data_IF_893469229905
#
_entry.id   IF_893469229905
#
_cell.length_a   1.000
_cell.length_b   1.000
_cell.length_c   1.000
_cell.angle_alpha   90.00
_cell.angle_beta   90.00
_cell.angle_gamma   90.00
#
_symmetry.space_group_name_H-M   'P 1'
#
loop_
_entity.id
_entity.type
_entity.pdbx_description
1 polymer ?
#
# COMPACT_ATOMS: atom_id res chain seq x y z
N UNK A 1 40.73 -25.74 10.25
CA UNK A 1 41.07 -24.82 10.35
C UNK A 1 40.77 -24.09 9.63
N UNK A 2 41.06 -24.34 8.23
CA UNK A 2 40.57 -23.21 6.95
C UNK A 2 39.18 -22.60 7.16
N UNK A 3 38.29 -23.55 7.22
CA UNK A 3 36.67 -23.61 6.98
C UNK A 3 36.41 -22.88 8.38
N UNK A 4 37.06 -22.55 9.63
CA UNK A 4 36.84 -21.75 10.62
C UNK A 4 37.16 -20.43 10.76
N UNK A 5 37.99 -20.30 9.93
CA UNK A 5 38.96 -18.69 9.21
C UNK A 5 38.17 -18.20 8.02
N UNK A 6 37.77 -18.80 7.93
CA UNK A 6 36.74 -18.08 6.13
C UNK A 6 35.32 -17.98 7.02
N UNK A 7 34.43 -18.88 7.91
CA UNK A 7 33.54 -18.30 8.73
C UNK A 7 33.73 -17.22 9.61
N UNK A 8 34.73 -16.67 10.65
CA UNK A 8 35.37 -15.85 11.03
C UNK A 8 35.45 -14.57 9.93
N UNK A 9 36.10 -14.77 9.10
CA UNK A 9 36.29 -13.53 8.11
C UNK A 9 34.75 -13.26 7.57
N UNK A 10 33.62 -13.92 7.05
CA UNK A 10 32.81 -13.69 7.22
C UNK A 10 31.92 -12.77 8.03
N UNK A 11 32.45 -12.74 9.54
CA UNK A 11 31.52 -12.52 10.61
C UNK A 11 31.97 -11.01 11.27
N UNK A 12 33.18 -10.54 10.32
CA UNK A 12 33.72 -9.61 10.68
C UNK A 12 33.93 -8.55 8.99
N UNK A 13 32.94 -9.06 8.08
CA UNK A 13 32.08 -8.14 7.21
C UNK A 13 30.98 -7.75 6.83
N UNK A 14 30.20 -8.12 7.86
CA UNK A 14 28.60 -7.47 7.42
C UNK A 14 28.60 -6.06 8.49
N UNK A 15 27.90 -5.27 8.10
CA UNK A 15 27.70 -4.11 8.42
C UNK A 15 27.25 -4.26 10.34
N UNK A 16 27.69 -3.29 11.07
CA UNK A 16 27.57 -2.98 11.74
C UNK A 16 26.10 -2.45 12.67
N UNK A 17 25.50 -2.68 13.54
CA UNK A 17 23.90 -2.26 13.72
C UNK A 17 24.12 -0.52 13.74
N UNK A 18 25.16 -0.07 14.15
CA UNK A 18 25.40 1.92 13.69
C UNK A 18 25.61 2.33 12.50
N UNK A 19 26.54 1.29 11.86
CA UNK A 19 26.66 1.92 10.23
C UNK A 19 24.94 1.57 9.66
N UNK A 20 24.13 0.50 9.92
CA UNK A 20 22.90 0.57 9.19
C UNK A 20 21.95 1.82 9.73
N UNK A 21 21.91 1.90 10.96
CA UNK A 21 21.18 3.07 11.51
C UNK A 21 21.26 4.21 10.72
N UNK A 22 23.12 4.86 10.49
CA UNK A 22 23.56 5.59 10.16
C UNK A 22 23.11 5.98 8.26
N UNK A 23 22.84 4.39 7.68
CA UNK A 23 22.46 4.93 6.74
C UNK A 23 21.44 4.61 6.73
N UNK A 24 20.09 4.10 7.36
CA UNK A 24 18.77 4.16 7.66
C UNK A 24 18.69 5.63 7.46
N UNK A 25 18.45 6.48 8.35
CA UNK A 25 18.74 7.62 8.83
C UNK A 25 19.15 9.10 8.07
N UNK A 26 19.89 8.77 7.25
CA UNK A 26 20.56 9.55 6.30
C UNK A 26 19.30 8.93 4.58
N UNK A 27 19.24 8.07 4.59
CA UNK A 27 17.90 7.45 3.64
C UNK A 27 16.63 8.46 3.70
N UNK A 28 16.25 8.60 5.00
CA UNK A 28 15.07 9.04 5.42
C UNK A 28 14.86 10.88 5.35
N UNK A 29 16.27 11.41 5.88
CA UNK A 29 16.13 12.31 5.99
C UNK A 29 17.00 13.05 4.75
N UNK A 30 17.48 12.31 3.75
CA UNK A 30 18.01 12.91 2.67
C UNK A 30 19.07 14.06 3.15
N UNK A 31 19.75 13.81 4.21
CA UNK A 31 20.78 14.79 4.59
C UNK A 31 21.71 14.19 5.52
N UNK A 32 23.05 14.05 5.92
CA UNK A 32 23.99 13.66 6.41
C UNK A 32 24.06 14.58 8.09
N UNK A 33 23.45 15.82 8.29
CA UNK A 33 23.53 16.65 9.13
C UNK A 33 22.09 17.09 9.79
N UNK A 34 20.90 16.38 8.74
CA UNK A 34 20.08 16.25 9.56
C UNK A 34 19.99 14.67 10.45
N UNK A 35 20.25 13.41 9.98
CA UNK A 35 20.35 12.31 10.18
C UNK A 35 21.56 12.60 11.52
N UNK A 36 22.99 13.02 11.45
CA UNK A 36 23.82 12.96 12.81
C UNK A 36 22.93 14.10 14.08
N UNK A 37 22.31 15.02 13.44
CA UNK A 37 21.32 15.74 14.65
C UNK A 37 19.68 14.37 15.68
N UNK A 38 19.12 13.92 14.67
CA UNK A 38 18.37 12.58 14.88
C UNK A 38 18.89 11.42 15.73
N UNK A 39 20.30 11.17 15.39
CA UNK A 39 21.03 10.00 15.92
C UNK A 39 22.53 10.64 17.51
N UNK A 40 22.28 11.91 17.99
CA UNK A 40 22.55 12.59 18.83
C UNK A 40 24.08 12.27 18.39
N UNK A 41 25.14 12.55 17.29
CA UNK A 41 25.93 12.34 16.53
C UNK A 41 26.33 13.65 15.85
N UNK A 42 27.69 13.87 15.99
CA UNK A 42 28.58 14.44 14.68
C UNK A 42 28.57 14.23 13.49
N UNK A 43 28.09 14.96 12.37
CA UNK A 43 28.08 14.84 11.00
C UNK A 43 29.25 14.17 10.60
N UNK A 44 30.55 14.69 10.98
CA UNK A 44 31.62 13.38 10.33
C UNK A 44 31.55 12.18 10.73
N UNK A 45 31.45 11.90 12.42
CA UNK A 45 31.13 10.31 12.82
C UNK A 45 29.97 9.38 11.53
N UNK A 46 28.46 10.49 11.62
CA UNK A 46 27.86 9.97 10.59
C UNK A 46 28.23 9.49 9.28
N UNK A 47 29.32 10.42 8.83
CA UNK A 47 29.43 10.16 7.31
C UNK A 47 30.80 9.26 7.09
N UNK A 48 31.43 9.12 8.45
CA UNK A 48 32.18 7.80 8.48
C UNK A 48 31.30 6.69 8.29
N UNK A 49 30.46 6.19 9.53
CA UNK A 49 29.63 5.13 9.54
C UNK A 49 29.31 4.84 8.10
N UNK A 50 28.52 5.78 7.40
CA UNK A 50 28.16 5.52 6.09
C UNK A 50 29.26 5.70 4.97
N UNK A 51 30.13 5.92 4.87
CA UNK A 51 31.36 5.35 3.84
C UNK A 51 31.92 4.10 4.79
N UNK A 52 31.71 3.72 5.65
CA UNK A 52 32.09 2.24 5.95
C UNK A 52 31.04 1.20 5.13
N UNK A 53 29.69 1.63 5.67
CA UNK A 53 28.35 -0.04 5.25
C UNK A 53 28.99 0.11 3.52
N UNK A 54 29.21 1.62 2.80
CA UNK A 54 29.41 1.63 1.13
C UNK A 54 30.30 0.82 1.14
N UNK A 55 31.86 0.88 1.58
CA UNK A 55 33.13 0.32 1.65
C UNK A 55 32.69 -1.32 1.67
N UNK A 56 32.18 -1.55 2.79
CA UNK A 56 31.63 -2.96 3.23
C UNK A 56 31.15 -4.18 1.92
N UNK A 57 29.69 -3.09 1.44
CA UNK A 57 28.84 -3.30 0.52
C UNK A 57 29.56 -3.56 -0.68
N UNK A 58 30.84 -3.37 -0.86
CA UNK A 58 31.20 -2.65 -2.37
C UNK A 58 30.59 -2.14 -3.21
N UNK A 59 29.41 -0.94 -2.80
CA UNK A 59 28.24 -0.58 -3.48
C UNK A 59 27.98 1.11 -2.81
N UNK A 60 28.25 1.86 -3.74
CA UNK A 60 27.45 2.96 -3.71
C UNK A 60 26.04 3.26 -3.34
N UNK A 61 25.84 3.83 -2.32
CA UNK A 61 24.47 3.85 -1.63
C UNK A 61 23.87 4.79 -1.53
N UNK A 62 24.60 6.10 -1.64
CA UNK A 62 24.07 7.51 -2.16
C UNK A 62 25.33 8.51 -2.97
N UNK A 63 24.22 9.16 -3.89
CA UNK A 63 24.81 10.48 -4.62
C UNK A 63 24.68 11.28 -3.71
N UNK A 64 25.53 12.09 -4.40
CA UNK A 64 25.59 13.70 -3.48
C UNK A 64 24.96 14.83 -5.25
N UNK A 65 23.44 15.46 -4.65
CA UNK A 65 22.81 16.19 -5.24
C UNK A 65 23.00 17.29 -4.41
N UNK A 66 24.58 18.46 -4.32
CA UNK A 66 24.46 19.38 -4.16
C UNK A 66 24.53 18.95 -2.40
N UNK A 67 23.55 19.70 -1.26
CA UNK A 67 23.43 19.26 -0.16
C UNK A 67 22.87 18.34 0.53
N UNK A 68 22.14 18.05 -0.15
CA UNK A 68 21.07 16.91 -0.19
C UNK A 68 22.19 15.08 -0.86
N UNK A 69 21.32 14.19 0.29
CA UNK A 69 22.35 13.09 0.08
C UNK A 69 21.27 12.27 -0.62
N UNK A 70 21.23 11.63 -2.10
CA UNK A 70 20.11 10.60 -2.44
C UNK A 70 20.63 9.78 -2.53
N UNK A 71 19.08 8.52 -2.31
CA UNK A 71 19.43 6.72 -2.21
C UNK A 71 20.14 6.53 -4.08
N UNK A 72 20.89 5.61 -4.15
CA UNK A 72 21.43 5.15 -5.41
C UNK A 72 20.10 4.09 -5.91
N UNK A 73 20.27 3.57 -6.75
CA UNK A 73 19.20 2.19 -6.92
C UNK A 73 19.63 1.08 -6.47
N UNK A 74 20.93 1.06 -6.14
CA UNK A 74 21.44 -0.05 -4.80
C UNK A 74 20.95 0.79 -3.42
N UNK A 75 20.78 1.74 -3.45
CA UNK A 75 20.96 2.23 -2.11
C UNK A 75 19.30 1.79 -1.65
N UNK A 76 18.61 1.92 -2.67
CA UNK A 76 16.84 2.18 -2.78
C UNK A 76 15.84 0.33 -1.89
N UNK A 77 16.71 -0.55 -2.49
CA UNK A 77 16.83 -1.71 -2.18
C UNK A 77 16.98 -2.53 -0.59
N UNK A 78 17.95 -2.18 0.37
CA UNK A 78 18.33 -1.96 2.01
C UNK A 78 17.60 -1.61 2.89
N UNK A 79 16.83 -0.11 2.45
CA UNK A 79 15.93 0.77 3.37
C UNK A 79 14.88 -0.15 4.35
N UNK A 80 14.27 -1.11 3.68
CA UNK A 80 13.30 -2.66 4.04
C UNK A 80 13.52 -2.79 4.99
N UNK A 81 14.94 -3.74 4.95
CA UNK A 81 15.08 -4.71 5.68
C UNK A 81 15.70 -3.83 6.92
N UNK A 82 16.48 -3.08 6.92
CA UNK A 82 16.80 -2.37 7.74
C UNK A 82 16.11 -1.37 8.99
N UNK A 83 14.77 -0.88 8.35
CA UNK A 83 13.97 -0.42 9.28
C UNK A 83 13.51 -1.39 9.37
N UNK A 84 12.91 -2.84 9.19
CA UNK A 84 12.30 -3.81 9.97
C UNK A 84 13.31 -4.27 11.02
N UNK A 85 14.70 -4.42 11.08
CA UNK A 85 15.56 -4.97 12.27
C UNK A 85 15.80 -3.52 13.12
N UNK A 86 15.53 -2.48 12.80
CA UNK A 86 15.08 -1.16 13.35
C UNK A 86 14.60 -1.37 14.73
N UNK A 87 13.13 -1.42 13.94
CA UNK A 87 11.69 -1.65 14.68
C UNK A 87 11.92 -2.66 16.01
N UNK A 88 12.82 -3.83 15.11
CA UNK A 88 12.94 -4.81 16.30
C UNK A 88 13.94 -4.80 17.44
N UNK A 89 14.63 -3.77 16.87
CA UNK A 89 15.91 -3.74 17.86
C UNK A 89 15.15 -2.18 19.16
N UNK A 90 14.20 -1.02 18.49
CA UNK A 90 13.48 -0.75 19.62
C UNK A 90 12.84 -0.99 20.24
N UNK A 91 11.80 -1.75 19.90
CA UNK A 91 11.33 -3.42 20.44
C UNK A 91 11.57 -3.31 22.12
N UNK A 92 12.77 -4.38 21.30
CA UNK A 92 14.12 -4.83 22.44
C UNK A 92 14.24 -3.76 23.71
N UNK A 93 15.01 -2.46 23.32
CA UNK A 93 14.96 -0.86 24.12
C UNK A 93 13.72 -1.52 25.10
N UNK A 94 12.31 -1.17 24.31
CA UNK A 94 11.24 -1.04 25.00
C UNK A 94 11.07 -2.18 25.81
N UNK A 95 11.51 -3.03 25.50
CA UNK A 95 10.86 -4.42 26.52
C UNK A 95 12.66 -4.86 27.83
N UNK A 96 13.54 -3.89 27.24
CA UNK A 96 14.50 -4.44 28.47
C UNK A 96 14.66 -3.05 29.49
N UNK A 97 14.10 -1.80 29.17
CA UNK A 97 13.94 -0.56 29.97
C UNK A 97 12.67 -0.67 30.99
N UNK A 98 11.70 -1.89 30.69
CA UNK A 98 10.71 -1.90 31.61
C UNK A 98 9.30 -1.15 31.23
N UNK A 99 10.22 0.21 30.44
CA UNK A 99 9.08 1.40 29.48
C UNK A 99 8.55 0.37 28.38
N UNK A 100 7.53 -0.64 28.34
CA UNK A 100 6.80 -1.03 27.46
C UNK A 100 5.42 0.09 28.25
N UNK A 101 5.51 0.76 27.22
CA UNK A 101 4.33 1.90 27.53
C UNK A 101 3.14 1.25 26.60
N UNK A 102 1.97 0.54 27.83
CA UNK A 102 1.29 0.02 27.00
C UNK A 102 0.75 0.69 26.28
N UNK A 103 1.02 0.35 24.71
CA UNK A 103 0.72 0.93 23.11
C UNK A 103 -1.01 1.10 23.24
N UNK A 104 -1.26 1.88 23.92
CA UNK A 104 -3.10 2.60 23.95
C UNK A 104 -3.72 3.65 23.47
N UNK A 105 -4.49 3.82 23.38
CA UNK A 105 -5.09 5.22 22.01
C UNK A 105 -6.05 4.69 21.68
N UNK A 106 -6.60 5.90 21.00
CA UNK A 106 -7.09 5.93 19.59
C UNK A 106 -6.50 6.36 18.33
N UNK A 107 -6.38 5.18 17.70
CA UNK A 107 -6.25 5.43 15.91
C UNK A 107 -7.34 5.69 15.10
N UNK A 108 -7.36 6.06 14.25
CA UNK A 108 -8.35 6.39 13.29
C UNK A 108 -7.73 6.16 11.90
N UNK A 109 -8.30 5.09 10.70
CA UNK A 109 -7.87 4.71 10.02
C UNK A 109 -8.95 5.10 9.19
N UNK A 110 -8.69 5.93 7.75
CA UNK A 110 -9.46 6.24 6.98
C UNK A 110 -9.18 5.10 5.89
N UNK A 111 -10.14 5.15 5.02
CA UNK A 111 -10.35 3.68 3.83
C UNK A 111 -11.64 3.93 2.49
N UNK A 112 -11.17 3.64 1.75
CA UNK A 112 -12.22 3.48 0.89
C UNK A 112 -13.61 2.42 1.22
N UNK A 113 -14.82 2.80 1.00
CA UNK A 113 -15.63 1.90 1.82
C UNK A 113 -15.52 0.38 1.46
N UNK A 114 -15.39 0.06 0.25
CA UNK A 114 -14.68 -1.76 0.17
C UNK A 114 -13.38 -1.87 0.97
N UNK A 115 -12.29 -1.27 0.85
CA UNK A 115 -11.28 -1.82 1.76
C UNK A 115 -11.39 -1.81 3.30
N UNK A 116 -12.39 -0.84 3.77
CA UNK A 116 -12.53 -0.86 5.10
C UNK A 116 -13.83 -2.10 4.90
N UNK A 117 -14.19 -2.52 4.33
CA UNK A 117 -15.19 -3.69 4.45
C UNK A 117 -15.05 -5.21 4.41
N UNK A 118 -13.75 -5.07 3.29
CA UNK A 118 -13.30 -6.48 2.90
C UNK A 118 -11.80 -6.96 3.33
N UNK A 119 -10.81 -6.00 3.45
CA UNK A 119 -9.22 -5.52 3.32
C UNK A 119 -9.34 -5.29 5.07
N UNK A 120 -9.67 -4.22 5.17
CA UNK A 120 -9.14 -3.92 6.64
C UNK A 120 -9.51 -4.81 8.06
N UNK A 121 -10.97 -5.73 7.84
CA UNK A 121 -11.05 -6.62 9.19
C UNK A 121 -10.23 -7.53 9.48
N UNK A 122 -9.40 -8.49 8.17
CA UNK A 122 -8.60 -9.29 8.30
C UNK A 122 -7.14 -8.46 9.29
N UNK A 123 -7.03 -7.58 8.68
CA UNK A 123 -5.57 -6.91 9.37
C UNK A 123 -6.11 -6.30 10.92
N UNK A 124 -7.05 -5.67 11.14
CA UNK A 124 -7.51 -5.49 11.99
C UNK A 124 -7.37 -6.29 13.47
N UNK A 125 -7.91 -7.36 12.93
CA UNK A 125 -7.83 -8.33 14.08
C UNK A 125 -6.57 -9.18 14.11
N UNK A 126 -5.49 -8.91 13.10
CA UNK A 126 -3.95 -9.36 13.77
C UNK A 126 -3.24 -8.24 14.47
N UNK A 127 -3.96 -7.26 14.48
CA UNK A 127 -3.95 -5.99 14.98
C UNK A 127 -3.70 -6.11 16.97
N UNK A 128 -5.45 -6.60 16.64
CA UNK A 128 -5.98 -6.40 18.18
C UNK A 128 -5.39 -7.49 19.04
N UNK A 129 -4.39 -8.83 18.11
CA UNK A 129 -3.82 -9.27 19.03
C UNK A 129 -2.29 -9.30 19.23
N UNK A 130 -1.58 -7.99 18.70
CA UNK A 130 -0.44 -7.64 19.19
C UNK A 130 -0.26 -6.22 19.77
N UNK A 131 -1.57 -5.71 19.75
CA UNK A 131 -1.69 -4.67 20.48
C UNK A 131 -3.27 -4.28 21.26
N UNK A 132 -3.25 -5.10 21.74
CA UNK A 132 -5.05 -5.38 22.76
C UNK A 132 -5.37 -3.54 23.26
N UNK A 133 -4.54 -3.04 23.59
CA UNK A 133 -4.74 -1.25 24.32
C UNK A 133 -5.35 -0.54 22.79
N UNK A 134 -4.96 -0.60 21.52
CA UNK A 134 -4.84 0.43 20.77
C UNK A 134 -6.58 -0.21 20.45
N UNK A 135 -7.67 1.30 20.43
CA UNK A 135 -8.74 1.28 19.93
C UNK A 135 -8.59 1.99 18.71
N UNK A 136 -9.56 1.03 17.65
CA UNK A 136 -9.39 1.41 16.51
C UNK A 136 -10.86 2.02 15.88
N UNK A 137 -10.69 3.07 15.18
CA UNK A 137 -11.58 3.86 14.72
C UNK A 137 -11.45 3.90 13.19
N UNK A 138 -12.44 3.41 12.51
CA UNK A 138 -12.61 3.41 10.73
C UNK A 138 -13.68 4.20 10.46
N UNK A 139 -13.02 5.11 9.05
CA UNK A 139 -13.77 6.39 8.68
C UNK A 139 -14.19 5.47 7.24
N UNK A 140 -14.76 5.01 6.84
CA UNK A 140 -14.93 4.10 5.71
C UNK A 140 -15.87 5.61 4.61
N UNK A 141 -15.05 5.71 3.44
CA UNK A 141 -15.48 7.05 2.35
C UNK A 141 -14.75 6.71 1.16
N UNK A 142 -15.21 6.73 -0.01
CA UNK A 142 -14.78 7.25 -1.22
C UNK A 142 -14.71 8.39 -1.52
N UNK A 143 -14.95 9.57 -1.34
CA UNK A 143 -15.30 11.05 -1.03
C UNK A 143 -13.44 11.32 -0.82
N UNK A 144 -12.43 11.57 -1.98
CA UNK A 144 -11.47 12.27 -1.87
C UNK A 144 -11.00 13.44 -1.17
N UNK A 145 -12.13 14.11 -0.67
CA UNK A 145 -12.31 15.52 0.10
C UNK A 145 -11.72 14.94 1.61
N UNK A 146 -12.06 13.75 2.24
CA UNK A 146 -11.56 13.71 3.30
C UNK A 146 -10.31 13.53 3.83
N UNK A 147 -9.28 13.30 3.01
CA UNK A 147 -8.07 13.57 3.62
C UNK A 147 -7.43 14.88 3.62
N UNK A 148 -8.26 16.38 3.17
CA UNK A 148 -7.99 17.40 3.38
C UNK A 148 -7.95 17.97 5.30
N UNK A 149 -8.83 17.27 6.05
CA UNK A 149 -9.79 17.85 7.15
C UNK A 149 -8.43 17.01 8.53
N UNK A 150 -7.35 16.37 8.06
CA UNK A 150 -6.98 15.71 9.55
C UNK A 150 -7.53 15.04 10.07
N UNK A 151 -8.69 14.07 9.36
CA UNK A 151 -9.79 12.81 10.38
C UNK A 151 -9.55 11.77 10.35
N UNK A 152 -7.99 11.09 9.78
CA UNK A 152 -7.46 9.97 10.31
C UNK A 152 -5.83 10.22 10.18
N UNK A 153 -5.81 9.38 10.93
CA UNK A 153 -4.10 9.24 11.39
C UNK A 153 -3.59 8.53 10.56
N UNK A 154 -4.13 7.63 9.65
CA UNK A 154 -4.01 6.70 8.89
C UNK A 154 -4.73 6.73 7.60
N UNK A 155 -4.41 6.49 6.42
CA UNK A 155 -5.15 6.60 5.17
C UNK A 155 -4.97 5.86 4.30
N UNK A 156 -5.73 4.74 3.69
CA UNK A 156 -5.17 3.85 2.64
C UNK A 156 -5.91 4.44 1.52
N UNK A 157 -5.26 4.41 0.28
CA UNK A 157 -5.87 4.95 -0.84
C UNK A 157 -5.14 4.28 -2.19
N UNK A 158 -5.85 5.17 -3.45
CA UNK A 158 -5.77 4.34 -4.42
C UNK A 158 -4.94 5.34 -4.91
N UNK A 159 -4.13 6.35 -4.76
CA UNK A 159 -3.84 8.14 -5.47
C UNK A 159 -2.55 7.88 -4.38
N UNK A 160 -1.28 8.44 -4.86
CA UNK A 160 -0.60 9.09 -4.48
C UNK A 160 -0.71 10.48 -3.49
N UNK A 161 -0.36 10.85 -2.53
CA UNK A 161 -0.71 11.87 -2.16
C UNK A 161 0.16 13.09 -2.74
N UNK A 162 -1.15 14.09 -2.93
CA UNK A 162 0.18 15.29 -4.03
C UNK A 162 0.42 16.48 -2.74
N UNK A 163 -0.29 16.36 -1.61
CA UNK A 163 -0.30 17.74 -0.51
C UNK A 163 1.48 17.27 0.31
N UNK A 164 1.79 18.26 0.30
CA UNK A 164 3.90 18.27 0.92
C UNK A 164 4.08 18.14 2.00
N UNK A 165 2.72 18.18 2.73
CA UNK A 165 2.72 17.80 4.34
C UNK A 165 2.37 16.33 4.69
N UNK A 166 2.00 15.40 3.77
CA UNK A 166 1.47 14.12 3.85
C UNK A 166 2.53 12.91 3.51
N UNK A 167 2.58 12.09 4.40
CA UNK A 167 4.30 11.11 4.10
C UNK A 167 2.57 10.12 3.24
N UNK A 168 3.52 9.53 2.19
CA UNK A 168 2.76 8.91 1.13
C UNK A 168 4.13 7.28 1.45
N UNK A 169 3.09 6.12 1.75
CA UNK A 169 4.03 5.09 0.96
C UNK A 169 3.29 3.99 0.53
N UNK A 170 3.97 3.71 -0.61
CA UNK A 170 3.49 2.93 -1.47
C UNK A 170 3.73 1.16 -0.91
N UNK A 171 2.08 0.61 -1.04
CA UNK A 171 2.40 -0.61 -0.12
C UNK A 171 2.21 -1.69 -1.40
N UNK A 172 1.63 -1.91 -2.75
CA UNK A 172 1.29 -2.63 -3.93
C UNK A 172 0.89 -2.13 -5.12
N UNK A 173 1.10 -2.84 -6.07
CA UNK A 173 -0.28 -2.58 -6.85
C UNK A 173 -1.42 -3.30 -6.61
N UNK A 174 -2.60 -2.91 -6.57
CA UNK A 174 -4.12 -3.81 -6.71
C UNK A 174 -4.63 -3.75 -7.83
N UNK A 175 -5.29 -5.11 -8.48
CA UNK A 175 -6.02 -4.98 -10.11
C UNK A 175 -7.32 -4.95 -9.38
N UNK A 176 -8.36 -4.61 -10.37
CA UNK A 176 -9.97 -4.69 -10.56
C UNK A 176 -9.76 -5.49 -12.10
N UNK A 177 -10.89 -6.21 -12.01
CA UNK A 177 -11.31 -7.20 -12.97
C UNK A 177 -13.15 -6.75 -12.56
N UNK A 178 -13.33 -7.39 -13.65
CA UNK A 178 -15.10 -7.10 -14.12
C UNK A 178 -15.62 -8.57 -13.89
N UNK A 179 -16.47 -8.50 -13.05
CA UNK A 179 -17.41 -9.86 -12.24
C UNK A 179 -18.84 -9.39 -12.72
N UNK A 180 -19.08 -10.92 -12.49
CA UNK A 180 -20.83 -10.95 -12.46
C UNK A 180 -21.42 -11.45 -11.50
N UNK A 181 -22.83 -12.04 -10.66
CA UNK A 181 -22.88 -13.41 -10.21
C UNK A 181 -23.28 -14.61 -11.17
N UNK A 182 -23.23 -15.25 -10.77
CA UNK A 182 -22.96 -17.10 -11.33
C UNK A 182 -24.39 -17.10 -11.88
N UNK A 183 -25.43 -16.51 -10.89
CA UNK A 183 -26.92 -16.67 -11.46
C UNK A 183 -27.14 -15.81 -13.13
N UNK A 184 -26.51 -14.67 -12.71
CA UNK A 184 -26.69 -13.73 -14.10
C UNK A 184 -25.53 -14.35 -15.19
N UNK A 185 -24.78 -15.33 -14.54
CA UNK A 185 -23.84 -15.52 -16.51
C UNK A 185 -24.33 -16.35 -17.25
N UNK A 186 -25.67 -17.67 -15.63
CA UNK A 186 -26.25 -18.76 -16.46
C UNK A 186 -27.23 -18.58 -17.25
N UNK A 187 -27.59 -17.34 -16.85
CA UNK A 187 -28.75 -16.18 -17.65
C UNK A 187 -28.77 -15.62 -18.97
N UNK A 188 -27.44 -14.61 -18.96
CA UNK A 188 -27.02 -13.87 -20.09
C UNK A 188 -25.59 -14.99 -20.89
N UNK A 189 -25.13 -15.79 -20.36
CA UNK A 189 -24.14 -16.39 -20.97
C UNK A 189 -22.84 -15.91 -20.40
N UNK A 190 -21.24 -15.64 -20.73
CA UNK A 190 -20.11 -15.52 -19.88
C UNK A 190 -19.43 -14.84 -21.16
N UNK A 191 -19.63 -13.46 -20.97
CA UNK A 191 -18.85 -12.55 -22.04
C UNK A 191 -17.49 -12.79 -21.92
N UNK A 192 -16.96 -12.82 -22.77
CA UNK A 192 -14.83 -12.67 -22.58
C UNK A 192 -14.55 -11.51 -23.28
N UNK A 193 -15.06 -10.92 -24.09
CA UNK A 193 -14.47 -9.33 -24.92
C UNK A 193 -15.20 -8.35 -24.88
N UNK A 194 -14.98 -7.35 -24.91
CA UNK A 194 -15.17 -6.15 -24.95
C UNK A 194 -16.19 -5.65 -25.65
N UNK A 195 -16.22 -6.62 -27.02
CA UNK A 195 -17.47 -6.54 -27.95
C UNK A 195 -18.92 -7.10 -27.69
N UNK A 196 -18.26 -8.14 -26.61
CA UNK A 196 -19.42 -8.77 -26.19
C UNK A 196 -20.07 -8.20 -25.54
N UNK A 197 -19.52 -7.74 -24.09
CA UNK A 197 -19.67 -6.38 -23.02
C UNK A 197 -20.66 -5.80 -23.30
N UNK A 198 -20.24 -4.66 -24.59
CA UNK A 198 -21.67 -3.88 -24.85
C UNK A 198 -23.24 -4.54 -25.30
N UNK A 199 -23.15 -5.75 -25.24
CA UNK A 199 -24.52 -6.35 -25.46
C UNK A 199 -25.17 -6.82 -24.02
N UNK A 200 -24.68 -6.34 -22.82
CA UNK A 200 -24.95 -6.66 -21.44
C UNK A 200 -25.60 -5.63 -20.76
N UNK A 201 -26.00 -5.75 -19.79
CA UNK A 201 -25.93 -4.38 -18.43
C UNK A 201 -25.07 -4.70 -17.32
N UNK A 202 -24.30 -3.12 -17.28
CA UNK A 202 -23.61 -3.18 -16.30
C UNK A 202 -24.16 -2.14 -15.20
N UNK A 203 -23.76 -2.26 -14.12
CA UNK A 203 -24.12 -1.17 -12.91
C UNK A 203 -22.63 -0.26 -12.79
N UNK A 204 -23.48 1.08 -13.31
CA UNK A 204 -22.63 2.06 -13.18
C UNK A 204 -22.23 2.81 -11.91
N UNK A 205 -21.39 3.49 -11.96
CA UNK A 205 -20.63 4.34 -10.59
C UNK A 205 -20.97 6.00 -10.40
N UNK A 206 -21.73 6.19 -11.38
CA UNK A 206 -22.23 7.51 -11.04
C UNK A 206 -23.05 8.18 -13.00
N UNK A 207 -24.03 9.27 -12.37
CA UNK A 207 -24.53 9.75 -13.43
C UNK A 207 -23.91 10.67 -14.25
N UNK A 208 -23.14 10.87 -14.05
CA UNK A 208 -22.72 12.35 -15.08
C UNK A 208 -21.36 11.57 -16.03
N UNK A 209 -21.32 10.48 -16.13
CA UNK A 209 -20.42 9.54 -16.97
C UNK A 209 -19.45 9.21 -16.44
N UNK A 210 -18.70 9.80 -15.85
CA UNK A 210 -17.24 9.80 -15.70
C UNK A 210 -16.86 8.17 -15.61
N UNK A 211 -17.58 7.52 -14.95
CA UNK A 211 -17.38 6.07 -14.75
C UNK A 211 -17.15 5.66 -16.42
N UNK A 212 -18.84 5.32 -17.16
CA UNK A 212 -18.40 5.31 -18.60
C UNK A 212 -17.48 5.88 -19.47
N UNK A 213 -16.89 7.08 -19.49
CA UNK A 213 -16.25 7.80 -20.05
C UNK A 213 -14.78 6.77 -20.09
N UNK A 214 -13.94 6.34 -18.45
CA UNK A 214 -13.32 5.74 -18.18
C UNK A 214 -13.19 3.95 -18.96
N UNK A 215 -14.28 3.55 -18.79
CA UNK A 215 -14.57 2.32 -19.30
C UNK A 215 -14.37 2.48 -20.71
N UNK A 216 -14.86 3.29 -21.51
CA UNK A 216 -14.34 3.65 -22.56
C UNK A 216 -12.38 3.74 -23.10
N UNK A 217 -12.03 4.16 -22.16
CA UNK A 217 -10.83 4.74 -22.26
C UNK A 217 -9.80 3.04 -22.12
N UNK A 218 -10.52 2.41 -21.45
CA UNK A 218 -10.08 1.09 -21.04
C UNK A 218 -10.68 -0.05 -22.60
N UNK A 219 -11.12 0.11 -23.39
CA UNK A 219 -11.28 -0.33 -24.59
C UNK A 219 -12.77 -1.03 -24.47
N UNK A 220 -13.94 -0.89 -23.61
CA UNK A 220 -14.80 -1.10 -23.69
C UNK A 220 -16.26 -0.23 -24.51
N UNK A 221 -16.75 -0.99 -25.28
CA UNK A 221 -17.55 0.10 -26.61
C UNK A 221 -18.85 0.37 -25.79
N UNK A 222 -19.34 0.68 -24.75
CA UNK A 222 -20.36 0.91 -23.93
C UNK A 222 -20.97 2.25 -24.10
N UNK A 223 -22.31 1.90 -23.73
CA UNK A 223 -23.11 3.69 -23.90
C UNK A 223 -23.59 3.63 -22.73
N UNK A 224 -24.66 4.66 -22.24
CA UNK A 224 -25.70 5.29 -21.30
C UNK A 224 -26.64 3.66 -21.22
N UNK A 225 -27.27 3.00 -22.10
CA UNK A 225 -28.39 2.21 -22.55
C UNK A 225 -27.88 1.02 -22.02
N UNK A 226 -26.00 0.75 -21.35
CA UNK A 226 -25.71 -0.72 -20.87
C UNK A 226 -25.88 -0.25 -19.44
N UNK A 227 -26.33 0.99 -19.10
CA UNK A 227 -26.22 1.19 -17.23
C UNK A 227 -28.10 1.18 -16.95
N UNK A 228 -28.45 0.33 -16.29
CA UNK A 228 -29.79 -0.06 -15.90
C UNK A 228 -30.11 0.43 -14.44
N UNK A 229 -28.93 0.45 -13.87
CA UNK A 229 -28.96 1.41 -12.50
C UNK A 229 -27.50 1.57 -11.91
N UNK A 230 -27.61 2.52 -10.92
CA UNK A 230 -26.19 3.28 -10.72
C UNK A 230 -26.23 3.46 -8.77
N UNK A 231 -24.98 3.48 -8.79
CA UNK A 231 -24.78 3.41 -7.03
C UNK A 231 -23.33 4.22 -7.12
N UNK A 232 -23.16 5.76 -6.70
CA UNK A 232 -21.87 6.03 -6.14
C UNK A 232 -20.71 5.59 -5.38
N UNK A 233 -21.74 4.99 -4.48
CA UNK A 233 -21.27 4.20 -2.91
C UNK A 233 -20.74 2.73 -3.79
N UNK A 234 -19.26 2.36 -3.13
CA UNK A 234 -18.70 1.30 -3.77
C UNK A 234 -19.62 -0.21 -3.36
N UNK A 235 -19.43 0.11 -2.00
CA UNK A 235 -20.53 -1.12 -0.87
C UNK A 235 -21.97 -1.48 -1.91
N UNK A 236 -22.63 -0.18 -2.32
CA UNK A 236 -23.45 -0.67 -2.81
C UNK A 236 -23.89 -1.19 -3.82
N UNK A 237 -22.49 -0.51 -5.07
CA UNK A 237 -22.48 -0.68 -6.23
C UNK A 237 -22.21 -2.66 -6.39
N UNK A 238 -21.19 -2.59 -5.18
CA UNK A 238 -21.02 -4.63 -5.35
C UNK A 238 -22.35 -5.56 -5.08
N UNK A 239 -22.88 -4.51 -3.96
CA UNK A 239 -24.30 -5.20 -3.61
C UNK A 239 -25.38 -5.57 -4.75
N UNK A 240 -25.48 -4.52 -5.71
CA UNK A 240 -25.86 -4.35 -6.61
C UNK A 240 -25.37 -5.32 -8.02
N UNK A 241 -24.45 -6.10 -8.00
CA UNK A 241 -23.73 -7.02 -8.84
C UNK A 241 -24.01 -8.16 -8.57
N UNK A 242 -23.35 -8.47 -6.78
CA UNK A 242 -23.67 -9.85 -6.56
C UNK A 242 -25.48 -10.20 -6.30
N UNK A 243 -26.52 -9.40 -6.63
CA UNK A 243 -27.66 -9.68 -7.17
C UNK A 243 -28.05 -9.84 -8.91
N UNK A 244 -27.04 -9.82 -9.29
CA UNK A 244 -27.00 -10.37 -10.54
C UNK A 244 -27.64 -8.82 -11.59
N UNK A 245 -27.68 -7.94 -11.10
CA UNK A 245 -28.17 -6.71 -11.77
C UNK A 245 -27.20 -6.14 -12.94
N UNK A 246 -26.48 -6.98 -12.93
CA UNK A 246 -25.30 -6.63 -14.32
C UNK A 246 -23.76 -6.99 -14.09
N UNK A 247 -23.08 -6.65 -15.13
CA UNK A 247 -21.56 -6.92 -14.86
C UNK A 247 -20.92 -5.50 -13.69
N UNK A 248 -20.03 -5.18 -13.07
CA UNK A 248 -19.21 -4.50 -12.45
C UNK A 248 -17.88 -4.26 -12.21
N UNK A 249 -17.15 -3.82 -11.59
CA UNK A 249 -15.84 -3.79 -11.60
C UNK A 249 -15.61 -4.26 -9.79
N UNK A 250 -14.86 -4.82 -9.91
CA UNK A 250 -14.06 -4.94 -8.25
C UNK A 250 -12.93 -5.31 -8.22
N UNK A 251 -12.06 -5.33 -7.31
CA UNK A 251 -10.97 -5.70 -7.24
C UNK A 251 -10.82 -6.99 -6.77
N UNK A 252 -9.56 -7.74 -7.24
CA UNK A 252 -9.42 -9.07 -7.75
C UNK A 252 -9.73 -9.71 -6.66
N UNK A 253 -9.21 -9.11 -5.33
CA UNK A 253 -8.95 -9.70 -4.09
C UNK A 253 -9.99 -9.81 -3.70
N UNK A 254 -10.99 -9.42 -3.71
CA UNK A 254 -11.74 -9.37 -2.91
C UNK A 254 -13.29 -10.02 -3.69
N UNK A 255 -13.47 -9.98 -5.06
CA UNK A 255 -14.24 -10.44 -5.92
C UNK A 255 -14.05 -11.75 -6.03
N UNK A 256 -12.61 -12.46 -5.96
CA UNK A 256 -12.17 -13.78 -5.98
C UNK A 256 -12.65 -14.60 -4.64
N UNK A 257 -12.50 -13.74 -3.64
CA UNK A 257 -13.16 -14.44 -2.34
C UNK A 257 -14.76 -13.81 -1.79
N UNK A 258 -15.26 -13.28 -2.47
CA UNK A 258 -16.77 -13.57 -2.47
C UNK A 258 -17.80 -14.29 -2.99
N UNK A 259 -17.88 -15.40 -2.40
CA UNK A 259 -19.07 -16.34 -2.91
C UNK A 259 -20.04 -16.71 -4.25
N UNK A 260 -20.19 -16.90 -5.21
CA UNK A 260 -20.94 -16.56 -6.36
C UNK A 260 -20.96 -15.80 -7.23
N UNK A 261 -19.38 -15.21 -7.14
CA UNK A 261 -18.53 -14.13 -8.18
C UNK A 261 -18.10 -14.87 -9.24
N UNK A 262 -18.05 -14.67 -10.42
CA UNK A 262 -17.78 -15.38 -11.52
C UNK A 262 -17.21 -13.95 -12.44
N UNK A 263 -15.47 -14.07 -12.75
CA UNK A 263 -15.19 -13.29 -13.11
C UNK A 263 -15.44 -13.50 -14.41
N UNK A 264 -15.66 -12.12 -15.69
CA UNK A 264 -16.28 -12.04 -16.88
C UNK A 264 -15.23 -10.84 -17.62
N UNK A 265 -15.75 -11.09 -19.15
CA UNK A 265 -14.58 -10.13 -19.51
C UNK A 265 -13.07 -10.72 -19.35
N UNK A 266 -12.93 -11.74 -19.55
CA UNK A 266 -11.10 -12.90 -19.39
C UNK A 266 -10.16 -11.98 -20.37
N UNK A 267 -10.70 -12.09 -22.15
CA UNK A 267 -9.45 -11.31 -22.70
C UNK A 267 -9.15 -9.65 -22.78
N UNK A 268 -10.11 -8.56 -21.53
CA UNK A 268 -10.29 -7.27 -21.15
C UNK A 268 -8.60 -7.53 -20.13
N UNK A 269 -7.81 -6.98 -20.10
CA UNK A 269 -6.77 -6.19 -19.09
C UNK A 269 -7.06 -5.97 -18.23
N UNK A 270 -7.18 -6.18 -16.69
CA UNK A 270 -7.19 -6.15 -15.49
C UNK A 270 -6.54 -4.38 -15.51
N UNK A 271 -7.50 -3.13 -14.40
CA UNK A 271 -7.27 -2.25 -14.14
C UNK A 271 -6.28 -2.19 -13.49
N UNK A 272 -4.93 -1.93 -13.13
CA UNK A 272 -3.89 -1.69 -12.56
C UNK A 272 -4.15 -0.43 -11.66
N UNK A 273 -4.10 -0.83 -10.14
CA UNK A 273 -3.89 0.82 -9.65
C UNK A 273 -2.74 0.32 -8.37
N UNK A 274 -2.44 1.83 -7.64
CA UNK A 274 -1.62 1.43 -6.39
C UNK A 274 -2.43 1.75 -5.33
N UNK A 275 -1.60 1.14 -4.23
CA UNK A 275 -2.23 1.05 -2.83
C UNK A 275 -1.28 1.85 -2.20
N UNK A 276 -1.74 3.23 -1.36
CA UNK A 276 -0.71 3.64 -0.64
C UNK A 276 -1.07 3.75 0.95
N UNK A 277 -0.35 3.61 1.62
CA UNK A 277 -0.56 4.43 3.20
C UNK A 277 -0.17 5.66 3.24
N UNK A 278 -1.05 6.42 3.36
CA UNK A 278 -0.60 7.96 3.91
C UNK A 278 -0.90 8.36 5.56
N UNK A 279 -0.01 9.14 5.71
CA UNK A 279 0.18 9.54 7.54
C UNK A 279 0.19 11.07 7.40
#
# INVERSE_FOLDING_TARGET
>A
AENRRALMRRRTDQPTWNQLKAFLETAETGSLSAAARKLGLTQPTLSRQVAAIERQLGATLFERAGKAMVPTATGLAPPEHARVMGAAAEDLTLAATGQSQAVDGVVTISATEVVAAHLLPRLLLRLRQQAPGIVIDVVASDALSDLRRREADIAVRHLRPDQPDLIGRFIRDAQAGFYAAAGWVQQHGHPRTATQAARHAFVGSDRAGRYLAYLRQHGLPLEVANFSCYAENSMAHWALVQQGLGIGAMMVDIADATPGMVRVLDDVPPVVFPIWLVT
#
